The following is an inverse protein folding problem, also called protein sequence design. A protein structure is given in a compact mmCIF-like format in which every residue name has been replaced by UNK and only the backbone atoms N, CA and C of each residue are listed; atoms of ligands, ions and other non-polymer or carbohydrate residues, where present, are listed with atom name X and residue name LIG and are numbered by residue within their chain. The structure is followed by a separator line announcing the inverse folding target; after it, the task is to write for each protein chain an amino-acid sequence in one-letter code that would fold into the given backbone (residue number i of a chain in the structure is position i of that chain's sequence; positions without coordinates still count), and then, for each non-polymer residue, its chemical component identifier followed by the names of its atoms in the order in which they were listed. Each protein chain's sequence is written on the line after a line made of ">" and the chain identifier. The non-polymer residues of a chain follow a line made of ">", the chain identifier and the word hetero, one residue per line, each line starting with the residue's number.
data_IF_270397781013
#
_entry.id   IF_270397781013
#
_cell.length_a   1.000
_cell.length_b   1.000
_cell.length_c   1.000
_cell.angle_alpha   90.00
_cell.angle_beta   90.00
_cell.angle_gamma   90.00
#
_symmetry.space_group_name_H-M   'P 1'
#
loop_
_entity.id
_entity.type
_entity.pdbx_description
1 polymer ?
#
# COMPACT_ATOMS: atom_id res chain seq x y z
N UNK A 1 -7.60 -15.28 2.04
CA UNK A 1 -7.01 -16.79 2.27
C UNK A 1 -6.76 -16.69 3.98
N UNK A 2 -7.33 -17.34 5.06
CA UNK A 2 -6.47 -17.40 6.42
C UNK A 2 -5.14 -17.27 6.49
N UNK A 3 -4.12 -16.41 7.24
CA UNK A 3 -2.51 -16.28 7.46
C UNK A 3 -2.19 -17.41 8.18
N UNK A 4 -2.81 -18.00 8.94
CA UNK A 4 -2.60 -19.49 9.20
C UNK A 4 -2.52 -21.08 7.91
N UNK A 5 -3.08 -20.58 7.13
CA UNK A 5 -2.91 -21.67 5.88
C UNK A 5 -1.76 -22.00 5.51
N UNK A 6 -0.56 -20.48 5.07
CA UNK A 6 0.52 -20.89 4.69
C UNK A 6 1.60 -21.47 5.90
N UNK A 7 1.41 -20.98 7.13
CA UNK A 7 2.93 -21.21 8.52
C UNK A 7 2.20 -23.22 7.77
N UNK A 8 0.81 -23.16 8.11
CA UNK A 8 0.82 -24.52 8.02
C UNK A 8 1.34 -25.93 6.90
N UNK A 9 1.16 -25.03 5.56
CA UNK A 9 1.33 -25.56 4.54
C UNK A 9 3.24 -25.36 4.98
N UNK A 10 3.66 -24.63 4.64
CA UNK A 10 5.40 -24.57 4.91
C UNK A 10 5.20 -26.00 5.85
N UNK A 11 5.27 -25.87 7.48
CA UNK A 11 5.23 -26.88 8.17
C UNK A 11 5.30 -28.45 7.30
N UNK A 12 4.08 -28.53 7.28
CA UNK A 12 3.77 -29.56 6.45
C UNK A 12 4.61 -30.41 5.50
N UNK A 13 4.87 -29.36 4.81
CA UNK A 13 6.05 -29.28 3.74
C UNK A 13 7.61 -29.97 3.93
N UNK A 14 8.26 -29.18 5.31
CA UNK A 14 9.27 -29.68 5.70
C UNK A 14 9.19 -31.04 6.32
N UNK A 15 7.67 -31.08 7.26
CA UNK A 15 7.67 -32.43 7.66
C UNK A 15 7.61 -33.60 6.82
N UNK A 16 6.81 -33.71 5.78
CA UNK A 16 7.02 -34.46 4.33
C UNK A 16 8.50 -34.67 4.03
N UNK A 17 9.41 -33.84 3.91
CA UNK A 17 10.56 -33.85 3.11
C UNK A 17 11.35 -34.94 3.88
N UNK A 18 11.59 -34.45 4.95
CA UNK A 18 12.17 -34.72 6.21
C UNK A 18 12.20 -36.17 6.40
N UNK A 19 10.80 -36.15 7.49
CA UNK A 19 10.43 -37.46 7.53
C UNK A 19 10.07 -38.63 6.73
N UNK A 20 9.38 -38.35 5.46
CA UNK A 20 8.66 -39.06 4.36
C UNK A 20 10.03 -38.90 3.50
N UNK A 21 10.65 -38.28 3.43
CA UNK A 21 11.56 -38.14 1.89
C UNK A 21 10.68 -37.70 0.96
N UNK A 22 9.75 -37.42 0.83
CA UNK A 22 8.97 -37.40 -0.29
C UNK A 22 9.86 -35.94 -1.27
N UNK A 23 9.49 -36.59 -2.62
CA UNK A 23 9.86 -35.44 -3.59
C UNK A 23 9.09 -33.99 -3.69
N UNK A 24 9.83 -32.72 -3.72
CA UNK A 24 9.39 -31.81 -4.02
C UNK A 24 8.26 -31.31 -4.76
N UNK A 25 8.17 -32.53 -6.23
CA UNK A 25 6.98 -32.46 -7.34
C UNK A 25 5.91 -33.16 -6.22
N UNK A 26 5.83 -34.20 -5.68
CA UNK A 26 4.90 -34.89 -5.05
C UNK A 26 4.28 -33.82 -3.83
N UNK A 27 5.01 -33.18 -3.06
CA UNK A 27 4.54 -32.22 -2.17
C UNK A 27 3.66 -31.26 -2.70
N UNK A 28 4.33 -30.48 -4.10
CA UNK A 28 3.60 -29.35 -4.49
C UNK A 28 2.12 -30.04 -4.63
N UNK A 29 2.05 -31.22 -5.85
CA UNK A 29 1.19 -31.67 -6.16
C UNK A 29 0.13 -31.77 -4.47
N UNK A 30 0.31 -32.44 -3.35
CA UNK A 30 -0.33 -32.53 -2.40
C UNK A 30 -0.51 -31.67 -1.54
N UNK A 31 -0.07 -30.47 -1.22
CA UNK A 31 -0.08 -29.36 -1.17
C UNK A 31 -1.24 -28.12 -1.78
N UNK A 32 -0.98 -28.48 -2.94
CA UNK A 32 -1.86 -27.61 -4.26
C UNK A 32 -1.07 -26.29 -4.13
N UNK A 33 0.13 -26.41 -3.95
CA UNK A 33 1.49 -25.09 -4.14
C UNK A 33 2.53 -25.27 -5.21
N UNK A 34 2.55 -24.10 -5.56
CA UNK A 34 3.88 -24.06 -6.56
C UNK A 34 5.40 -24.97 -6.03
N UNK A 35 6.17 -25.72 -6.95
CA UNK A 35 7.01 -26.48 -6.90
C UNK A 35 8.25 -25.34 -6.65
N UNK A 36 8.87 -24.24 -6.85
CA UNK A 36 9.21 -23.24 -6.16
C UNK A 36 9.06 -22.74 -4.91
N UNK A 37 8.03 -22.57 -4.58
CA UNK A 37 7.70 -22.45 -3.15
C UNK A 37 7.70 -23.57 -2.01
N UNK A 38 7.75 -24.51 -2.16
CA UNK A 38 7.71 -25.66 -1.95
C UNK A 38 8.99 -26.46 -1.52
N UNK A 39 9.77 -25.84 -2.54
CA UNK A 39 11.38 -26.09 -2.46
C UNK A 39 12.38 -25.06 -1.63
N UNK A 40 11.70 -23.83 -1.60
CA UNK A 40 12.17 -22.92 -0.76
C UNK A 40 11.83 -23.38 0.78
N UNK A 41 10.77 -23.46 1.03
CA UNK A 41 9.96 -24.21 2.19
C UNK A 41 11.25 -24.84 3.16
N UNK A 42 10.92 -25.91 1.82
CA UNK A 42 12.40 -27.55 3.04
C UNK A 42 13.75 -26.50 3.17
N UNK A 43 14.21 -25.53 2.41
CA UNK A 43 15.11 -24.94 2.66
C UNK A 43 15.49 -23.84 3.86
N UNK A 44 14.11 -23.86 4.21
CA UNK A 44 13.85 -22.85 5.00
C UNK A 44 13.88 -22.82 6.70
N UNK A 45 14.65 -21.99 7.95
CA UNK A 45 15.25 -22.34 9.22
C UNK A 45 13.09 -22.27 9.59
N UNK A 46 13.81 -22.95 10.91
CA UNK A 46 12.33 -22.88 11.90
C UNK A 46 11.47 -21.50 12.21
N UNK A 47 12.93 -20.33 12.22
CA UNK A 47 12.41 -19.32 12.73
C UNK A 47 11.54 -18.64 11.34
N UNK A 48 12.16 -19.08 10.26
CA UNK A 48 11.59 -18.08 8.73
C UNK A 48 10.58 -18.52 8.56
N UNK A 49 10.15 -20.26 8.52
CA UNK A 49 9.00 -21.06 8.45
C UNK A 49 7.55 -20.24 9.12
N UNK A 50 7.63 -19.63 10.57
CA UNK A 50 6.52 -19.37 11.11
C UNK A 50 6.53 -17.85 10.80
N UNK A 51 7.56 -16.88 10.43
CA UNK A 51 7.45 -15.91 9.89
C UNK A 51 6.46 -15.52 8.55
N UNK A 52 5.39 -15.02 8.94
CA UNK A 52 4.66 -14.24 7.35
C UNK A 52 4.57 -13.21 7.65
N UNK A 53 5.57 -12.54 6.58
CA UNK A 53 5.66 -11.08 6.77
C UNK A 53 4.68 -10.06 5.79
N UNK A 54 3.26 -11.13 5.23
CA UNK A 54 2.93 -10.67 4.91
C UNK A 54 1.53 -9.84 5.36
N UNK A 55 1.22 -8.41 4.65
CA UNK A 55 0.53 -7.47 5.63
C UNK A 55 1.51 -6.67 6.62
N UNK A 56 2.59 -6.27 6.97
CA UNK A 56 3.38 -5.95 7.85
C UNK A 56 2.78 -4.17 7.32
N UNK A 57 2.35 -3.85 8.64
CA UNK A 57 1.53 -2.56 8.81
C UNK A 57 2.81 -1.88 8.30
N UNK A 58 2.18 -0.64 7.22
CA UNK A 58 2.52 0.19 6.15
C UNK A 58 3.42 1.23 7.47
N UNK A 59 4.69 1.12 7.22
CA UNK A 59 5.45 1.91 8.36
C UNK A 59 5.53 3.20 8.20
N UNK A 60 6.54 3.51 8.63
CA UNK A 60 6.65 5.31 8.54
C UNK A 60 7.08 5.78 6.83
N UNK A 61 6.99 7.53 6.79
CA UNK A 61 6.81 7.76 5.59
C UNK A 61 8.67 7.38 5.21
N UNK A 62 8.71 7.67 3.84
CA UNK A 62 10.09 6.89 3.19
C UNK A 62 10.62 8.22 3.12
N UNK A 63 9.94 9.44 2.64
CA UNK A 63 10.54 10.67 2.12
C UNK A 63 10.28 11.98 3.24
N UNK A 64 9.13 12.05 3.24
CA UNK A 64 8.26 12.99 3.88
C UNK A 64 7.83 12.87 5.47
N UNK A 65 8.34 14.39 6.77
CA UNK A 65 8.13 13.76 7.83
C UNK A 65 6.32 13.73 8.36
N UNK A 66 6.01 13.88 9.46
CA UNK A 66 4.52 14.14 10.03
C UNK A 66 4.54 15.16 10.25
N UNK A 67 5.88 15.87 10.51
CA UNK A 67 5.95 17.28 10.77
C UNK A 67 5.61 18.21 9.90
N UNK A 68 6.16 17.95 8.51
CA UNK A 68 6.19 18.38 7.09
C UNK A 68 4.36 18.32 6.90
N UNK A 69 4.05 17.62 7.21
CA UNK A 69 2.42 17.45 6.68
C UNK A 69 1.34 17.93 7.83
N UNK A 70 1.86 18.14 8.78
CA UNK A 70 1.30 19.43 9.92
C UNK A 70 1.59 20.91 9.32
N UNK A 71 2.33 21.34 9.10
CA UNK A 71 2.99 22.59 8.41
C UNK A 71 2.28 22.92 7.25
N UNK A 72 2.08 21.74 6.29
CA UNK A 72 1.10 22.23 5.29
C UNK A 72 -0.19 22.33 5.49
N UNK A 73 -0.67 21.64 6.56
CA UNK A 73 -1.78 21.94 7.24
C UNK A 73 -2.37 23.03 7.47
N UNK A 74 -1.09 23.71 8.82
CA UNK A 74 -1.01 25.17 9.18
C UNK A 74 -1.25 26.24 8.18
N UNK A 75 -0.17 25.79 7.00
CA UNK A 75 -0.42 27.12 6.09
C UNK A 75 -1.82 27.11 4.88
N UNK A 76 -2.33 25.62 4.81
CA UNK A 76 -3.79 26.01 4.20
C UNK A 76 -4.82 26.95 4.93
N UNK A 77 -4.64 26.54 6.42
CA UNK A 77 -5.64 27.02 7.39
C UNK A 77 -5.12 28.61 7.65
N UNK A 78 -4.31 29.17 7.06
CA UNK A 78 -3.74 30.63 7.32
C UNK A 78 -4.34 31.37 5.84
N UNK A 79 -3.95 30.74 5.01
CA UNK A 79 -4.27 31.04 3.76
C UNK A 79 -6.40 31.47 3.80
N UNK A 80 -6.67 29.92 4.58
CA UNK A 80 -7.99 30.25 4.47
C UNK A 80 -8.77 31.48 5.51
N UNK A 81 -8.03 31.41 6.57
CA UNK A 81 -8.33 32.94 7.70
C UNK A 81 -7.93 34.31 6.92
N UNK A 82 -7.30 33.81 5.91
CA UNK A 82 -6.74 35.29 5.10
C UNK A 82 -7.76 36.12 4.34
N UNK A 83 -8.89 34.83 3.71
CA UNK A 83 -10.11 34.87 3.12
C UNK A 83 -8.94 34.76 1.25
N UNK A 84 -8.07 34.45 1.25
CA UNK A 84 -7.13 34.14 -0.16
C UNK A 84 -7.60 33.53 -0.91
N UNK A 85 -8.21 34.05 -2.29
CA UNK A 85 -8.56 33.45 -3.18
C UNK A 85 -7.84 32.29 -3.79
N UNK A 86 -6.47 32.20 -3.49
CA UNK A 86 -5.66 31.18 -4.43
C UNK A 86 -5.20 30.07 -3.18
N UNK A 87 -5.78 29.28 -2.56
CA UNK A 87 -5.44 28.42 -1.73
C UNK A 87 -5.17 26.95 -2.24
N UNK A 88 -4.85 26.96 -3.19
CA UNK A 88 -3.99 25.79 -4.39
C UNK A 88 -3.17 25.05 -4.04
N UNK A 89 -2.69 23.63 -4.23
CA UNK A 89 -1.77 22.67 -3.77
C UNK A 89 -0.72 23.33 -4.06
N UNK A 90 -0.10 24.04 -5.06
CA UNK A 90 0.78 25.14 -5.83
C UNK A 90 0.94 26.08 -5.36
N UNK A 91 0.27 27.10 -4.14
CA UNK A 91 0.62 28.24 -4.07
C UNK A 91 1.08 27.67 -2.29
N UNK A 92 0.23 26.53 -1.80
CA UNK A 92 0.56 26.07 -0.48
C UNK A 92 2.28 25.43 -0.73
N UNK A 93 2.56 24.54 -1.50
CA UNK A 93 3.91 23.79 -2.13
C UNK A 93 4.95 25.22 -1.90
N UNK A 94 4.32 26.30 -2.96
CA UNK A 94 5.57 27.53 -2.91
C UNK A 94 5.72 28.17 -1.63
N UNK A 95 5.04 28.43 -0.89
CA UNK A 95 5.08 28.67 0.38
C UNK A 95 5.78 28.10 1.80
N UNK A 96 5.23 27.21 1.31
CA UNK A 96 6.60 25.67 2.07
C UNK A 96 7.87 25.93 1.78
N UNK A 97 7.68 25.82 0.17
CA UNK A 97 9.51 25.79 -0.10
C UNK A 97 10.10 27.22 -0.07
N UNK A 98 9.33 28.46 0.24
CA UNK A 98 9.92 29.69 0.58
C UNK A 98 10.40 29.76 1.95
N UNK A 99 9.82 28.77 2.84
CA UNK A 99 10.22 29.25 4.07
C UNK A 99 11.35 27.57 4.35
N UNK A 100 11.26 26.80 3.99
CA UNK A 100 12.22 25.95 4.12
C UNK A 100 13.22 25.10 2.65
N UNK A 101 14.63 24.92 3.73
CA UNK A 101 15.51 24.68 2.74
C UNK A 101 15.00 23.09 2.28
N UNK A 102 14.11 22.31 2.86
CA UNK A 102 14.53 21.29 2.02
C UNK A 102 12.71 21.23 1.13
N UNK A 103 12.92 20.95 -0.36
CA UNK A 103 11.49 21.13 -0.84
C UNK A 103 10.44 19.87 -0.53
N UNK A 104 9.24 20.18 -0.98
CA UNK A 104 8.03 19.15 -1.08
C UNK A 104 7.77 19.53 -2.30
N UNK A 105 7.14 18.16 -2.81
CA UNK A 105 6.74 17.66 -4.33
C UNK A 105 5.09 18.31 -4.09
N UNK A 106 4.58 18.98 -5.26
CA UNK A 106 2.85 19.00 -5.14
C UNK A 106 2.12 17.91 -4.87
N UNK A 107 2.84 16.98 -5.27
CA UNK A 107 2.51 15.50 -5.22
C UNK A 107 2.19 15.33 -3.64
N UNK A 108 2.92 15.48 -3.06
CA UNK A 108 3.15 15.38 -1.96
C UNK A 108 1.65 16.02 -1.06
N UNK A 109 1.96 17.64 -1.20
CA UNK A 109 1.26 18.53 -0.57
C UNK A 109 -0.59 17.74 -1.40
N UNK A 110 -0.76 17.49 -2.13
CA UNK A 110 -2.30 17.22 -2.57
C UNK A 110 -2.43 15.96 -1.68
N UNK A 111 -1.42 14.91 -1.66
CA UNK A 111 -1.95 13.91 -1.14
C UNK A 111 -2.56 14.14 0.48
N UNK A 112 -1.51 15.04 1.29
CA UNK A 112 -1.67 15.54 2.37
C UNK A 112 -2.77 16.14 2.76
N UNK A 113 -2.89 17.35 2.03
CA UNK A 113 -5.03 17.76 1.83
C UNK A 113 -5.87 16.76 1.50
N UNK A 114 -5.74 15.70 0.93
CA UNK A 114 -6.61 14.98 0.58
C UNK A 114 -6.58 13.71 1.96
N UNK A 115 -5.88 13.61 2.56
CA UNK A 115 -6.21 12.81 4.18
C UNK A 115 -6.29 13.71 4.91
N UNK A 116 -6.61 15.05 4.90
CA UNK A 116 -6.67 15.33 6.34
C UNK A 116 -8.37 16.47 5.68
N UNK A 117 -8.75 15.71 4.27
CA UNK A 117 -9.95 16.08 4.33
C UNK A 117 -10.35 17.50 3.76
N UNK A 118 -9.32 18.54 3.27
CA UNK A 118 -9.35 19.48 2.79
C UNK A 118 -9.55 20.00 1.15
N UNK A 119 -9.81 18.82 0.48
CA UNK A 119 -10.08 19.06 -1.29
C UNK A 119 -11.38 18.29 -1.05
N UNK A 120 -12.08 18.75 -1.46
CA UNK A 120 -13.58 18.08 -2.44
C UNK A 120 -13.12 17.17 -3.41
N UNK A 121 -13.12 16.04 -2.76
CA UNK A 121 -13.10 14.82 -3.76
C UNK A 121 -14.39 14.24 -4.19
N UNK A 122 -14.20 14.33 -5.64
CA UNK A 122 -15.57 13.86 -6.87
C UNK A 122 -15.79 12.25 -6.23
N UNK A 123 -16.56 12.25 -5.00
CA UNK A 123 -17.22 10.83 -5.39
C UNK A 123 -18.09 10.66 -6.70
N UNK A 124 -17.58 9.94 -7.47
CA UNK A 124 -18.59 9.15 -8.71
C UNK A 124 -19.36 8.53 -8.03
N UNK A 125 -20.74 8.74 -8.45
CA UNK A 125 -21.80 8.46 -7.70
C UNK A 125 -21.78 6.43 -8.94
N UNK A 126 -22.09 5.91 -8.16
CA UNK A 126 -22.57 4.27 -8.64
C UNK A 126 -22.61 3.60 -9.83
N UNK A 127 -23.43 5.22 -10.34
CA UNK A 127 -24.49 4.49 -11.47
C UNK A 127 -23.85 5.49 -12.81
N UNK A 128 -22.66 5.36 -13.05
CA UNK A 128 -22.20 5.66 -14.18
C UNK A 128 -21.11 4.83 -15.16
N UNK A 129 -21.14 3.66 -14.11
CA UNK A 129 -19.92 2.67 -14.96
C UNK A 129 -20.93 1.94 -15.80
N UNK A 130 -22.60 1.51 -15.72
CA UNK A 130 -23.10 1.35 -16.63
C UNK A 130 -22.97 1.21 -17.92
N UNK A 131 -22.90 2.80 -18.00
CA UNK A 131 -23.54 3.42 -19.49
C UNK A 131 -22.38 3.25 -20.18
N UNK A 132 -20.98 3.30 -19.72
CA UNK A 132 -19.65 3.40 -20.31
C UNK A 132 -19.84 1.50 -20.79
N UNK A 133 -20.10 0.67 -20.41
CA UNK A 133 -19.70 -0.47 -21.16
C UNK A 133 -20.84 -1.11 -22.05
N UNK A 134 -22.21 0.06 -22.37
CA UNK A 134 -22.90 -0.45 -23.08
C UNK A 134 -22.60 -0.04 -24.27
N UNK A 135 -22.00 1.35 -24.79
CA UNK A 135 -21.48 2.15 -25.80
C UNK A 135 -20.61 1.01 -26.30
N UNK A 136 -19.52 0.85 -25.83
CA UNK A 136 -18.45 -0.47 -26.87
C UNK A 136 -19.25 -1.68 -27.04
N UNK A 137 -19.94 -1.71 -27.18
CA UNK A 137 -20.94 -3.49 -27.44
C UNK A 137 -21.65 -2.97 -29.05
N UNK A 138 -22.08 -1.88 -29.30
CA UNK A 138 -22.64 -1.65 -30.39
C UNK A 138 -22.05 -1.37 -31.51
N UNK A 139 -20.72 -1.28 -31.58
CA UNK A 139 -19.72 -1.36 -33.25
C UNK A 139 -19.06 -2.66 -33.15
#
# INVERSE_FOLDING_TARGET
>A
MKKQLLIEKRKKARQLHKEKGWSIRKISRCLVAGKDNVGMWVKMSDKEIQQDNRGWKKGNPRKYTKEQKKEIKKIRRQLEKEGSFFIGSLVIQGNYNKLHTTTVSKSFVDRTLKEYKMVKTRILSKNRVSLICHISLLN
#
